data_IF_931017320453
#
_entry.id   IF_931017320453
#
_cell.length_a   1.000
_cell.length_b   1.000
_cell.length_c   1.000
_cell.angle_alpha   90.00
_cell.angle_beta   90.00
_cell.angle_gamma   90.00
#
_symmetry.space_group_name_H-M   'P 1'
#
loop_
_entity.id
_entity.type
_entity.pdbx_description
1 polymer ?
#
# COMPACT_ATOMS: atom_id res chain seq x y z
N UNK A 1 -29.67 3.94 -12.09
CA UNK A 1 -29.72 4.73 -10.89
C UNK A 1 -28.36 5.00 -11.04
N UNK A 2 -27.72 6.57 -11.33
CA UNK A 2 -26.09 6.77 -10.98
C UNK A 2 -26.42 7.72 -9.77
N UNK A 3 -25.42 7.00 -9.02
CA UNK A 3 -25.55 7.51 -7.41
C UNK A 3 -24.80 9.12 -7.79
N UNK A 4 -25.39 10.13 -7.31
CA UNK A 4 -24.72 10.96 -7.16
C UNK A 4 -23.12 11.73 -6.91
N UNK A 5 -22.85 12.20 -7.60
CA UNK A 5 -21.42 12.37 -7.53
C UNK A 5 -21.09 13.31 -6.68
N UNK A 6 -20.59 13.91 -5.45
CA UNK A 6 -20.65 14.79 -5.38
C UNK A 6 -19.79 16.05 -5.68
N UNK A 7 -19.57 17.89 -5.52
CA UNK A 7 -18.44 17.94 -5.96
C UNK A 7 -17.30 18.03 -4.60
N UNK A 8 -16.29 18.57 -5.30
CA UNK A 8 -15.24 18.64 -3.97
C UNK A 8 -15.92 19.17 -3.13
N UNK A 9 -16.20 20.78 -3.30
CA UNK A 9 -16.75 21.20 -2.02
C UNK A 9 -17.66 20.84 -1.17
N UNK A 10 -18.80 20.20 -1.64
CA UNK A 10 -20.40 18.95 -0.54
C UNK A 10 -19.16 18.34 0.22
N UNK A 11 -18.21 17.45 -0.64
CA UNK A 11 -17.15 16.52 0.10
C UNK A 11 -16.53 17.01 1.14
N UNK A 12 -15.83 18.32 0.86
CA UNK A 12 -15.09 19.07 2.10
C UNK A 12 -16.55 18.94 3.28
N UNK A 13 -17.09 19.88 2.78
CA UNK A 13 -18.23 20.42 4.06
C UNK A 13 -18.87 18.70 4.95
N UNK A 14 -19.20 18.14 3.85
CA UNK A 14 -19.98 16.85 4.30
C UNK A 14 -18.63 16.41 5.32
N UNK A 15 -17.44 16.31 5.07
CA UNK A 15 -16.19 16.10 5.73
C UNK A 15 -16.44 16.55 7.24
N UNK A 16 -16.40 17.93 7.37
CA UNK A 16 -15.99 19.04 8.49
C UNK A 16 -17.51 18.29 9.39
N UNK A 17 -18.57 18.34 9.11
CA UNK A 17 -19.98 18.80 9.39
C UNK A 17 -19.87 17.17 10.33
N UNK A 18 -19.33 15.95 9.21
CA UNK A 18 -19.22 14.83 10.17
C UNK A 18 -18.23 14.49 11.01
N UNK A 19 -17.32 15.16 10.95
CA UNK A 19 -16.00 15.15 12.04
C UNK A 19 -15.96 16.16 13.44
N UNK A 20 -16.88 17.25 12.70
CA UNK A 20 -17.50 18.32 14.27
C UNK A 20 -18.40 18.55 14.15
N UNK A 21 -19.49 17.93 13.99
CA UNK A 21 -20.83 18.49 14.17
C UNK A 21 -21.66 17.70 15.16
N UNK A 22 -23.03 18.51 15.83
CA UNK A 22 -23.22 17.60 16.98
C UNK A 22 -23.82 16.41 17.36
N UNK A 23 -24.36 15.86 15.91
CA UNK A 23 -25.09 14.40 16.28
C UNK A 23 -24.72 13.29 14.74
N UNK A 24 -23.32 13.32 14.66
CA UNK A 24 -23.13 12.29 13.30
C UNK A 24 -24.10 11.27 12.86
N UNK A 25 -24.69 10.91 11.99
CA UNK A 25 -25.15 9.34 11.86
C UNK A 25 -23.69 8.36 11.68
N UNK A 26 -23.82 8.17 12.56
CA UNK A 26 -22.37 7.00 12.83
C UNK A 26 -22.34 5.93 11.80
N UNK A 27 -21.09 5.38 11.59
CA UNK A 27 -21.06 4.73 10.84
C UNK A 27 -21.58 4.52 9.60
N UNK A 28 -22.76 5.36 9.21
CA UNK A 28 -23.56 5.56 7.77
C UNK A 28 -22.33 5.82 6.71
N UNK A 29 -22.11 5.33 5.73
CA UNK A 29 -21.32 5.26 4.76
C UNK A 29 -21.87 6.40 3.37
N UNK A 30 -21.28 7.55 3.31
CA UNK A 30 -22.00 8.74 1.97
C UNK A 30 -21.18 8.80 1.09
N UNK A 31 -21.80 8.29 0.40
CA UNK A 31 -21.15 8.17 -1.34
C UNK A 31 -20.42 9.76 -1.85
N UNK A 32 -19.19 10.17 -2.15
CA UNK A 32 -18.80 11.19 -2.37
C UNK A 32 -18.26 10.91 -3.74
N UNK A 33 -18.31 9.82 -4.02
CA UNK A 33 -17.61 9.81 -6.01
C UNK A 33 -17.95 8.36 -6.01
N UNK A 34 -18.77 8.58 -7.05
CA UNK A 34 -18.89 7.17 -7.65
C UNK A 34 -18.15 6.72 -9.21
N UNK A 35 -17.27 5.59 -9.65
CA UNK A 35 -16.43 5.36 -10.21
C UNK A 35 -17.40 4.81 -11.51
N UNK A 36 -17.27 4.71 -13.04
CA UNK A 36 -17.72 4.13 -13.85
C UNK A 36 -17.28 2.68 -13.94
N UNK A 37 -18.20 1.91 -13.99
CA UNK A 37 -17.80 0.66 -14.38
C UNK A 37 -16.81 0.57 -15.33
N UNK A 38 -15.46 -0.46 -14.69
CA UNK A 38 -14.28 -0.60 -15.23
C UNK A 38 -13.34 0.51 -15.57
N UNK A 39 -13.07 1.58 -15.02
CA UNK A 39 -12.30 2.89 -14.49
C UNK A 39 -11.35 1.76 -13.91
N UNK A 40 -10.24 2.70 -14.44
CA UNK A 40 -8.70 2.20 -13.89
C UNK A 40 -8.26 2.21 -12.80
N UNK A 41 -7.05 2.35 -12.08
CA UNK A 41 -6.74 2.76 -11.24
C UNK A 41 -6.14 4.45 -11.16
N UNK A 42 -5.35 4.55 -12.67
CA UNK A 42 -5.52 6.07 -12.64
C UNK A 42 -6.49 6.99 -12.96
N UNK A 43 -7.62 6.24 -13.52
CA UNK A 43 -8.95 7.49 -13.70
C UNK A 43 -9.24 7.65 -12.22
N UNK A 44 -9.56 6.79 -11.29
CA UNK A 44 -10.20 6.46 -10.02
C UNK A 44 -9.39 7.70 -9.40
N UNK A 45 -7.80 7.68 -9.31
CA UNK A 45 -7.21 8.62 -8.74
C UNK A 45 -7.27 10.06 -9.39
N UNK A 46 -7.13 10.14 -10.08
CA UNK A 46 -7.78 11.67 -10.74
C UNK A 46 -8.95 11.94 -9.97
N UNK A 47 -9.96 11.29 -10.58
CA UNK A 47 -11.11 11.41 -10.40
C UNK A 47 -11.29 12.09 -8.64
N UNK A 48 -10.97 11.16 -7.45
CA UNK A 48 -10.69 11.45 -6.29
C UNK A 48 -9.67 12.45 -5.94
N UNK A 49 -8.59 12.80 -6.71
CA UNK A 49 -7.70 13.94 -6.41
C UNK A 49 -8.52 15.42 -5.73
N UNK A 50 -9.20 15.81 -6.54
CA UNK A 50 -9.95 17.13 -6.08
C UNK A 50 -11.05 17.34 -5.19
N UNK A 51 -11.16 16.09 -4.49
CA UNK A 51 -12.46 15.45 -3.19
C UNK A 51 -11.11 15.66 -2.07
N UNK A 52 -10.36 15.07 -2.23
CA UNK A 52 -9.68 14.85 -1.27
C UNK A 52 -8.80 16.11 -0.94
N UNK A 53 -8.22 16.81 -1.82
CA UNK A 53 -7.90 18.07 -1.60
C UNK A 53 -8.52 18.97 -0.82
N UNK A 54 -9.91 19.23 -1.54
CA UNK A 54 -10.85 20.03 -0.97
C UNK A 54 -11.17 19.65 0.75
N UNK A 55 -11.52 18.17 1.17
CA UNK A 55 -11.49 17.86 2.25
C UNK A 55 -9.81 17.85 3.47
N UNK A 56 -8.77 17.82 3.02
CA UNK A 56 -7.24 18.24 3.24
C UNK A 56 -7.67 19.56 3.61
N UNK A 57 -8.06 20.64 2.60
CA UNK A 57 -7.61 22.38 2.99
C UNK A 57 -8.66 22.51 3.81
N UNK A 58 -10.25 21.71 4.31
CA UNK A 58 -11.20 22.14 5.11
C UNK A 58 -10.58 21.88 6.48
N UNK A 59 -10.63 20.68 6.98
CA UNK A 59 -10.49 19.89 7.64
C UNK A 59 -8.89 19.68 8.79
N UNK A 60 -8.52 19.79 7.62
CA UNK A 60 -6.36 19.70 7.92
C UNK A 60 -5.90 18.03 7.31
N UNK A 61 -4.83 17.86 7.57
CA UNK A 61 -3.95 16.62 7.22
C UNK A 61 -4.40 15.68 7.50
N UNK A 62 -4.52 14.75 7.17
CA UNK A 62 -5.36 13.06 7.92
C UNK A 62 -4.18 12.82 8.78
N UNK A 63 -4.47 11.93 9.92
CA UNK A 63 -3.96 11.02 10.97
C UNK A 63 -2.99 10.24 10.74
N UNK A 64 -3.70 9.36 9.41
CA UNK A 64 -3.65 7.98 9.03
C UNK A 64 -3.90 8.27 7.67
N UNK A 65 -2.81 7.60 6.83
CA UNK A 65 -2.89 7.50 5.35
C UNK A 65 -2.83 6.17 4.95
N UNK A 66 -3.32 5.78 3.95
CA UNK A 66 -3.73 4.33 4.00
C UNK A 66 -4.30 4.18 2.30
N UNK A 67 -4.35 2.59 2.75
CA UNK A 67 -5.23 2.02 0.78
C UNK A 67 -5.75 0.36 1.67
N UNK A 68 -6.22 -0.10 0.57
CA UNK A 68 -6.63 -1.56 0.19
C UNK A 68 -6.44 -1.56 -0.90
N UNK A 69 -6.43 -2.83 -1.81
CA UNK A 69 -6.18 -3.45 -2.37
C UNK A 69 -7.43 -2.90 -3.66
N UNK A 70 -8.51 -2.45 -3.17
CA UNK A 70 -9.49 -2.04 -3.64
C UNK A 70 -10.08 0.38 -3.89
N UNK A 71 -9.30 0.49 -3.01
CA UNK A 71 -9.76 1.85 -2.46
C UNK A 71 -8.86 2.43 -1.42
N UNK A 72 -9.56 3.75 -1.20
CA UNK A 72 -8.39 4.63 0.19
C UNK A 72 -8.87 3.97 1.06
N UNK A 73 -7.95 3.82 2.42
CA UNK A 73 -8.82 3.87 3.61
C UNK A 73 -7.65 5.16 4.40
N UNK A 74 -8.13 6.42 4.64
CA UNK A 74 -7.69 8.04 5.10
C UNK A 74 -8.59 7.97 6.42
N UNK A 75 -7.90 8.32 7.22
CA UNK A 75 -8.33 8.60 8.62
C UNK A 75 -7.81 9.82 9.48
N UNK A 76 -9.28 10.35 9.81
CA UNK A 76 -8.85 11.91 10.88
C UNK A 76 -9.46 11.27 12.12
N UNK A 77 -8.34 11.66 12.91
CA UNK A 77 -8.65 11.13 14.41
C UNK A 77 -8.81 12.24 15.48
N UNK A 78 -10.17 12.32 15.70
CA UNK A 78 -10.03 13.12 17.27
C UNK A 78 -9.92 12.12 18.54
N UNK A 79 -10.17 13.16 19.60
CA UNK A 79 -9.81 12.08 20.95
C UNK A 79 -11.55 10.93 20.49
N UNK A 80 -12.34 11.75 20.00
CA UNK A 80 -13.53 10.89 20.25
C UNK A 80 -14.37 10.17 18.67
N UNK A 81 -13.72 10.85 18.13
CA UNK A 81 -14.02 10.36 16.47
C UNK A 81 -13.16 10.39 15.68
N UNK A 82 -13.46 9.15 14.83
CA UNK A 82 -12.52 8.86 13.15
C UNK A 82 -13.47 8.67 12.26
N UNK A 83 -13.10 10.31 11.59
CA UNK A 83 -13.84 10.19 10.06
C UNK A 83 -12.63 9.26 9.29
N UNK A 84 -13.50 8.48 8.34
CA UNK A 84 -13.04 7.83 7.56
C UNK A 84 -13.14 7.58 6.04
N UNK A 85 -12.44 8.13 5.01
CA UNK A 85 -12.52 8.03 4.07
C UNK A 85 -12.05 6.39 3.34
N UNK A 86 -13.03 5.81 2.81
CA UNK A 86 -12.93 4.82 2.40
C UNK A 86 -13.13 4.22 1.01
N UNK A 87 -12.91 3.69 -0.05
CA UNK A 87 -13.27 2.62 -1.27
C UNK A 87 -13.15 1.96 -1.47
N UNK A 88 -13.50 1.45 -2.60
CA UNK A 88 -13.64 0.33 -3.46
C UNK A 88 -13.62 0.61 -5.23
N UNK A 89 -13.78 -0.17 -6.12
CA UNK A 89 -13.27 -0.06 -7.43
C UNK A 89 -14.80 1.03 -8.15
N UNK A 90 -15.93 0.84 -7.24
CA UNK A 90 -17.09 1.32 -7.62
C UNK A 90 -17.11 3.21 -7.48
N UNK A 91 -16.45 2.97 -5.90
CA UNK A 91 -17.10 4.18 -5.16
C UNK A 91 -16.23 4.56 -3.98
N UNK A 92 -16.15 6.22 -3.84
CA UNK A 92 -15.26 6.49 -2.66
C UNK A 92 -16.34 7.42 -1.59
N UNK A 93 -16.47 6.94 -0.65
CA UNK A 93 -17.10 7.31 1.05
C UNK A 93 -16.60 8.00 1.64
N UNK A 94 -17.30 8.44 3.12
CA UNK A 94 -16.80 9.23 3.63
C UNK A 94 -18.05 8.34 4.61
N UNK A 95 -17.41 8.02 5.72
CA UNK A 95 -18.23 7.66 7.02
C UNK A 95 -17.43 8.10 8.03
N UNK A 96 -17.85 8.17 9.69
CA UNK A 96 -17.06 8.82 10.62
C UNK A 96 -17.96 7.74 11.77
N UNK A 97 -16.73 7.42 12.58
CA UNK A 97 -16.87 6.25 13.62
C UNK A 97 -16.28 6.49 15.02
N UNK A 98 -17.23 6.23 16.01
CA UNK A 98 -16.40 6.23 17.76
C UNK A 98 -14.94 5.93 17.37
N UNK A 99 -14.15 6.89 17.85
CA UNK A 99 -12.61 6.33 17.76
C UNK A 99 -11.96 4.95 18.27
N UNK A 100 -12.64 4.86 19.77
CA UNK A 100 -12.53 3.82 19.98
C UNK A 100 -12.32 2.46 19.61
N UNK A 101 -14.15 2.12 18.94
CA UNK A 101 -15.00 1.52 18.47
C UNK A 101 -14.01 0.80 17.44
N UNK A 102 -13.68 2.17 16.25
CA UNK A 102 -13.45 1.51 15.16
C UNK A 102 -11.89 0.80 15.30
N UNK A 103 -10.91 1.80 16.28
CA UNK A 103 -9.82 1.11 16.80
C UNK A 103 -9.37 -0.44 17.44
N UNK A 104 -10.63 -0.57 18.41
CA UNK A 104 -10.70 -2.14 18.51
C UNK A 104 -11.12 -3.29 17.33
N UNK A 105 -11.96 -2.44 16.81
CA UNK A 105 -12.98 -3.40 15.54
C UNK A 105 -11.29 -4.10 14.53
N UNK A 106 -10.28 -2.86 14.42
CA UNK A 106 -9.84 -2.69 13.52
C UNK A 106 -8.30 -3.92 13.87
N UNK A 107 -8.04 -3.72 15.61
CA UNK A 107 -7.01 -4.34 15.95
C UNK A 107 -7.64 -5.89 16.08
N UNK A 108 -8.91 -6.18 16.49
CA UNK A 108 -9.36 -7.48 16.16
C UNK A 108 -8.94 -7.97 14.50
N UNK A 109 -9.57 -7.39 13.61
CA UNK A 109 -9.33 -7.48 12.34
C UNK A 109 -7.74 -7.79 12.07
N UNK A 110 -6.85 -7.02 12.41
CA UNK A 110 -5.16 -7.16 12.39
C UNK A 110 -4.66 -8.67 13.28
N UNK A 111 -5.20 -8.67 14.17
CA UNK A 111 -4.77 -9.73 15.15
C UNK A 111 -5.35 -10.61 14.82
N UNK A 112 -6.63 -11.03 14.16
CA UNK A 112 -7.26 -12.02 13.96
C UNK A 112 -6.36 -13.45 12.66
N UNK A 113 -4.72 -12.75 12.12
CA UNK A 113 -4.18 -13.71 11.43
C UNK A 113 -5.21 -13.84 9.91
N UNK A 114 -6.58 -12.90 10.28
CA UNK A 114 -7.20 -13.45 8.72
C UNK A 114 -6.30 -12.31 7.56
N UNK A 115 -6.48 -12.90 5.93
CA UNK A 115 -6.13 -12.33 4.82
C UNK A 115 -6.64 -10.82 5.14
N UNK A 116 -6.11 -10.14 5.67
CA UNK A 116 -6.53 -8.50 5.32
C UNK A 116 -5.80 -8.26 3.61
N UNK A 117 -5.76 -9.00 3.03
CA UNK A 117 -5.20 -8.67 2.03
C UNK A 117 -5.19 -6.88 1.57
N UNK A 118 -3.93 -6.41 1.20
CA UNK A 118 -3.44 -5.04 0.69
C UNK A 118 -3.48 -4.09 1.45
N UNK A 119 -3.68 -4.21 2.74
CA UNK A 119 -4.12 -2.73 3.70
C UNK A 119 -2.55 -2.39 3.83
N UNK A 120 -2.18 -1.46 3.69
CA UNK A 120 -1.16 -0.54 4.20
C UNK A 120 -1.42 0.55 4.95
N UNK A 121 -0.78 1.44 6.06
CA UNK A 121 -0.56 2.39 6.69
C UNK A 121 0.23 3.39 7.05
N UNK A 122 -0.10 4.30 6.52
CA UNK A 122 1.02 5.15 6.81
C UNK A 122 1.01 6.43 8.08
N UNK A 123 1.83 6.20 8.87
CA UNK A 123 1.59 7.08 9.67
C UNK A 123 2.92 8.75 10.19
N UNK A 124 2.56 9.67 10.14
CA UNK A 124 3.50 11.03 9.75
C UNK A 124 3.42 11.80 10.98
N UNK A 125 2.74 11.52 11.80
CA UNK A 125 2.35 12.24 12.93
C UNK A 125 1.50 13.77 12.66
N UNK A 126 0.70 13.64 11.92
CA UNK A 126 -0.63 14.35 11.89
C UNK A 126 -1.78 14.90 13.11
N UNK A 127 -2.14 16.07 12.74
CA UNK A 127 -2.79 16.30 13.68
C UNK A 127 -4.25 15.21 14.61
N UNK A 128 -3.88 14.95 15.56
CA UNK A 128 -4.89 14.19 16.27
C UNK A 128 -3.81 12.89 17.39
N UNK A 129 -4.71 12.05 17.61
CA UNK A 129 -4.06 10.89 18.31
C UNK A 129 -3.94 10.07 17.12
N UNK A 130 -2.60 9.16 17.58
CA UNK A 130 -2.72 7.49 17.20
C UNK A 130 -3.84 6.51 17.46
N UNK A 131 -3.94 6.02 16.64
CA UNK A 131 -4.83 4.64 16.98
C UNK A 131 -4.80 3.87 18.17
N UNK A 132 -3.52 3.77 18.66
CA UNK A 132 -2.73 3.47 19.83
C UNK A 132 -2.47 1.78 19.75
N UNK A 133 -2.35 1.17 18.51
CA UNK A 133 -2.21 0.55 17.93
C UNK A 133 -1.69 0.16 16.63
N UNK A 134 -0.84 -0.95 16.58
CA UNK A 134 -0.03 -0.91 15.18
C UNK A 134 0.25 -2.60 14.86
N UNK A 135 0.22 -2.54 13.75
CA UNK A 135 0.02 -3.95 13.31
C UNK A 135 1.78 -4.69 13.56
N UNK A 136 1.43 -6.02 14.30
CA UNK A 136 2.83 -6.96 14.97
C UNK A 136 3.84 -7.30 13.95
N UNK A 137 3.42 -7.82 12.67
CA UNK A 137 4.40 -7.89 11.89
C UNK A 137 4.18 -9.17 11.29
N UNK A 138 3.27 -10.38 11.70
CA UNK A 138 3.29 -11.28 11.37
C UNK A 138 3.05 -11.55 9.99
N UNK A 139 3.07 -12.68 9.11
CA UNK A 139 2.36 -12.81 7.91
C UNK A 139 0.76 -13.93 8.25
N UNK A 140 -0.02 -13.97 7.53
CA UNK A 140 -0.86 -15.10 7.43
C UNK A 140 -0.17 -16.39 6.72
N UNK A 141 -0.59 -17.53 7.14
CA UNK A 141 0.19 -18.71 6.73
C UNK A 141 -0.14 -18.88 5.00
N UNK A 142 0.63 -18.02 4.00
CA UNK A 142 -0.21 -17.94 2.42
C UNK A 142 0.85 -19.05 2.05
N UNK A 143 -0.12 -19.35 0.78
CA UNK A 143 0.87 -20.74 -0.19
C UNK A 143 1.35 -19.14 -1.08
N UNK A 144 2.31 -19.79 -2.03
CA UNK A 144 3.05 -19.07 -3.26
C UNK A 144 2.09 -18.26 -3.82
N UNK A 145 1.07 -18.59 -4.46
CA UNK A 145 -0.05 -17.89 -5.17
C UNK A 145 -0.78 -16.30 -4.41
N UNK A 146 -0.91 -17.13 -3.22
CA UNK A 146 -1.89 -15.64 -2.40
C UNK A 146 -0.70 -14.97 -1.98
N UNK A 147 0.36 -15.09 -2.19
CA UNK A 147 1.40 -14.11 -1.46
C UNK A 147 2.00 -13.59 -3.31
N UNK A 148 1.64 -13.64 -3.99
CA UNK A 148 1.75 -13.23 -5.29
C UNK A 148 0.69 -12.31 -5.69
N UNK A 149 -0.91 -12.78 -5.25
CA UNK A 149 -1.68 -11.69 -5.78
C UNK A 149 -2.13 -10.62 -4.11
N UNK A 150 -1.83 -10.91 -3.11
CA UNK A 150 -0.97 -10.23 -2.01
C UNK A 150 -0.05 -9.00 -2.08
N UNK A 151 0.70 -9.37 -2.77
CA UNK A 151 2.04 -8.32 -3.63
C UNK A 151 1.38 -7.53 -4.64
N UNK A 152 0.96 -8.18 -5.83
CA UNK A 152 0.19 -7.67 -6.82
C UNK A 152 -0.46 -6.10 -5.97
N UNK A 153 -1.73 -6.78 -5.84
CA UNK A 153 -2.46 -5.55 -5.16
C UNK A 153 -2.41 -4.68 -4.02
N UNK A 154 -1.36 -4.93 -3.83
CA UNK A 154 -0.49 -3.61 -2.77
C UNK A 154 0.13 -2.96 -3.03
N UNK A 155 1.42 -3.37 -4.42
CA UNK A 155 1.43 -2.90 -5.61
C UNK A 155 0.76 -1.48 -6.20
N UNK A 156 -0.36 -2.37 -6.64
CA UNK A 156 -1.40 -1.66 -7.62
C UNK A 156 -2.13 -0.48 -6.35
N UNK A 157 -2.39 -0.58 -5.27
CA UNK A 157 -2.69 -0.03 -3.95
C UNK A 157 -1.68 1.69 -3.83
N UNK A 158 -0.12 1.01 -3.71
CA UNK A 158 0.71 2.21 -3.99
C UNK A 158 0.71 2.85 -5.04
N UNK A 159 0.39 2.53 -6.26
CA UNK A 159 0.32 3.16 -7.35
C UNK A 159 -0.90 3.95 -7.96
N UNK A 160 -1.96 3.55 -7.09
CA UNK A 160 -3.16 4.22 -6.90
C UNK A 160 -3.17 5.52 -6.24
N UNK A 161 -2.88 5.00 -4.77
CA UNK A 161 -3.20 5.93 -3.78
C UNK A 161 -2.36 6.46 -3.34
N UNK A 162 -1.01 6.47 -3.34
CA UNK A 162 0.83 7.17 -2.87
C UNK A 162 0.16 8.83 -3.12
N UNK A 163 0.24 8.70 -4.67
CA UNK A 163 0.04 9.86 -5.76
C UNK A 163 -0.66 10.83 -5.14
N UNK A 164 -2.07 10.70 -5.03
CA UNK A 164 -2.88 11.75 -4.09
C UNK A 164 -2.68 11.44 -2.28
N UNK A 165 -2.06 10.99 -1.70
CA UNK A 165 -2.07 10.80 -0.82
C UNK A 165 -0.67 11.39 0.06
N UNK A 166 0.56 11.28 -0.78
CA UNK A 166 1.48 11.44 -0.05
C UNK A 166 2.80 11.85 -1.42
N UNK A 167 1.87 13.03 -2.31
CA UNK A 167 2.58 13.02 -3.96
C UNK A 167 3.87 13.27 -3.76
N UNK A 168 4.79 13.02 -4.61
CA UNK A 168 6.05 12.86 -4.85
C UNK A 168 6.76 11.70 -3.82
N UNK A 169 6.25 11.11 -3.08
CA UNK A 169 7.39 9.82 -2.55
C UNK A 169 7.06 9.05 -3.18
N UNK A 170 8.41 8.17 -2.79
CA UNK A 170 8.44 6.95 -3.18
C UNK A 170 7.55 6.07 -2.07
N UNK A 171 7.61 4.61 -2.21
CA UNK A 171 7.39 3.89 -1.75
C UNK A 171 7.77 2.07 -1.56
N UNK A 172 8.18 1.61 -0.28
CA UNK A 172 8.73 0.61 -1.08
C UNK A 172 9.59 -0.52 0.23
N UNK A 173 10.38 -1.58 0.11
CA UNK A 173 10.97 -2.50 1.06
C UNK A 173 11.98 -2.98 0.72
N UNK A 174 12.12 -3.60 1.55
CA UNK A 174 13.86 -4.86 1.01
C UNK A 174 12.98 -6.16 1.84
N UNK A 175 13.59 -7.13 0.41
CA UNK A 175 13.14 -8.61 1.03
C UNK A 175 14.35 -9.24 1.16
N UNK A 176 14.77 -10.20 2.72
CA UNK A 176 15.69 -10.88 2.72
C UNK A 176 14.86 -12.29 2.72
N UNK A 177 15.71 -13.16 1.71
CA UNK A 177 14.86 -14.43 1.90
C UNK A 177 15.95 -15.42 3.25
N UNK A 178 15.47 -16.29 4.00
CA UNK A 178 16.45 -16.94 5.19
C UNK A 178 17.74 -17.78 4.60
N UNK A 179 17.22 -18.40 3.51
CA UNK A 179 18.03 -19.35 2.80
C UNK A 179 19.43 -18.71 1.92
N UNK A 180 19.14 -17.35 2.16
CA UNK A 180 20.06 -16.44 1.13
C UNK A 180 20.12 -15.09 1.61
N UNK A 181 19.87 -14.80 3.08
CA UNK A 181 20.14 -13.66 3.40
C UNK A 181 21.48 -12.56 3.59
N UNK A 182 22.03 -12.82 2.52
CA UNK A 182 23.06 -11.52 2.37
C UNK A 182 22.90 -10.72 1.55
N UNK A 183 21.55 -11.33 0.39
CA UNK A 183 21.46 -10.86 -1.27
C UNK A 183 19.60 -10.31 -0.61
N UNK A 184 19.74 -8.63 -0.50
CA UNK A 184 18.33 -8.35 -0.59
C UNK A 184 17.50 -7.84 -1.83
N UNK A 185 16.61 -7.82 -2.22
CA UNK A 185 15.78 -7.47 -3.01
C UNK A 185 15.40 -6.47 -2.83
N UNK A 186 15.26 -5.55 -3.60
CA UNK A 186 14.57 -3.93 -3.49
C UNK A 186 13.58 -4.02 -3.92
N UNK A 187 12.02 -3.42 -3.31
CA UNK A 187 10.91 -3.70 -4.21
C UNK A 187 9.96 -2.33 -4.41
N UNK A 188 9.54 -1.92 -4.84
CA UNK A 188 9.17 -0.56 -4.64
C UNK A 188 7.68 0.06 -5.90
N UNK A 189 7.38 1.22 -5.54
CA UNK A 189 6.58 2.16 -6.51
C UNK A 189 7.26 3.53 -6.09
N UNK A 190 7.90 4.00 -7.22
CA UNK A 190 8.49 5.82 -7.05
C UNK A 190 7.63 6.54 -8.55
N UNK A 191 7.58 8.06 -7.97
CA UNK A 191 7.25 8.78 -8.88
C UNK A 191 8.89 8.87 -9.91
N UNK A 192 8.51 9.66 -11.73
CA UNK A 192 8.98 8.95 -12.17
C UNK A 192 8.54 11.01 -13.06
N UNK A 193 9.66 10.90 -14.33
CA UNK A 193 8.81 12.49 -14.42
C UNK A 193 7.68 12.53 -15.83
N UNK A 194 7.08 11.06 -16.20
CA UNK A 194 5.34 11.08 -16.72
C UNK A 194 4.78 10.10 -15.98
N UNK A 195 4.74 9.89 -14.54
CA UNK A 195 3.90 9.25 -13.35
C UNK A 195 4.89 8.73 -12.69
N UNK A 196 4.25 7.03 -12.23
CA UNK A 196 4.94 6.19 -11.60
C UNK A 196 5.43 5.14 -12.34
N UNK A 197 6.00 4.37 -11.34
CA UNK A 197 7.17 3.01 -12.15
C UNK A 197 7.46 2.19 -10.85
N UNK A 198 6.96 1.12 -11.22
CA UNK A 198 6.96 0.30 -10.15
C UNK A 198 8.64 -0.75 -10.57
N UNK A 199 9.15 -1.06 -9.71
CA UNK A 199 10.93 -1.23 -9.93
C UNK A 199 10.77 -2.34 -8.55
N UNK A 200 11.80 -3.62 -9.36
CA UNK A 200 12.02 -4.51 -8.22
C UNK A 200 14.02 -4.20 -8.76
N UNK A 201 14.84 -4.44 -7.83
CA UNK A 201 16.56 -4.65 -8.25
C UNK A 201 16.98 -5.73 -6.67
N UNK A 202 17.57 -6.28 -7.61
CA UNK A 202 18.68 -7.34 -6.77
C UNK A 202 20.01 -7.34 -7.12
N UNK A 203 21.01 -7.34 -6.17
CA UNK A 203 22.55 -7.18 -6.48
C UNK A 203 22.79 -8.41 -6.76
N UNK A 204 24.21 -8.69 -7.76
CA UNK A 204 24.03 -10.15 -8.06
C UNK A 204 25.77 -9.99 -8.19
N UNK A 205 26.45 -9.76 -7.38
CA UNK A 205 27.66 -9.25 -6.83
C UNK A 205 29.24 -10.74 -6.77
N UNK A 206 28.12 -12.24 -5.85
CA UNK A 206 28.48 -13.20 -6.11
C UNK A 206 28.67 -14.55 -7.19
N UNK A 207 28.02 -13.69 -8.16
CA UNK A 207 27.87 -14.63 -9.27
C UNK A 207 28.65 -14.20 -10.57
N UNK A 208 29.84 -15.46 -11.17
CA UNK A 208 30.10 -14.61 -12.46
C UNK A 208 29.05 -14.42 -13.50
N UNK A 209 29.57 -13.09 -14.39
CA UNK A 209 29.15 -12.45 -14.73
C UNK A 209 28.82 -13.02 -16.69
N UNK A 210 28.59 -14.53 -16.48
CA UNK A 210 28.32 -15.30 -17.47
C UNK A 210 27.25 -15.16 -18.65
N UNK A 211 26.75 -15.15 -19.66
CA UNK A 211 26.07 -15.30 -21.13
C UNK A 211 25.06 -16.23 -20.34
N UNK A 212 25.02 -17.25 -19.96
CA UNK A 212 24.08 -18.60 -19.58
C UNK A 212 23.33 -17.71 -17.95
N UNK A 213 24.11 -17.70 -16.87
CA UNK A 213 23.47 -16.79 -16.04
C UNK A 213 22.70 -15.26 -16.11
N UNK A 214 22.62 -14.72 -17.19
CA UNK A 214 21.96 -13.22 -18.19
C UNK A 214 20.65 -13.97 -18.50
N UNK A 215 20.68 -15.08 -19.01
CA UNK A 215 19.67 -15.91 -19.64
C UNK A 215 19.29 -16.23 -18.84
N UNK A 216 19.52 -17.18 -17.39
CA UNK A 216 18.91 -17.32 -16.16
C UNK A 216 17.83 -16.10 -15.53
N UNK A 217 18.92 -15.07 -15.70
CA UNK A 217 17.91 -14.16 -15.18
C UNK A 217 16.98 -13.38 -15.52
N UNK A 218 17.32 -13.36 -17.19
CA UNK A 218 16.09 -12.83 -18.03
C UNK A 218 14.47 -13.82 -17.86
N UNK A 219 14.98 -15.41 -17.94
CA UNK A 219 13.63 -16.49 -17.87
C UNK A 219 12.97 -16.86 -16.44
N UNK A 220 13.67 -15.44 -15.24
CA UNK A 220 13.02 -15.12 -14.19
C UNK A 220 12.20 -13.61 -14.40
N UNK A 221 12.41 -13.50 -15.62
CA UNK A 221 11.86 -12.05 -15.81
C UNK A 221 12.56 -10.53 -15.70
N UNK A 222 13.93 -10.47 -15.08
CA UNK A 222 14.89 -9.49 -14.89
C UNK A 222 15.33 -9.21 -16.42
N UNK A 223 15.28 -7.76 -16.38
CA UNK A 223 15.47 -7.01 -17.64
C UNK A 223 17.10 -6.31 -17.90
N UNK A 224 17.31 -5.64 -16.89
CA UNK A 224 18.57 -4.36 -17.38
C UNK A 224 19.78 -5.20 -16.16
N UNK A 225 21.25 -5.48 -16.68
CA UNK A 225 22.12 -5.35 -15.81
C UNK A 225 22.57 -4.34 -16.11
N UNK A 226 23.12 -3.31 -14.81
CA UNK A 226 23.41 -1.73 -14.83
C UNK A 226 25.06 -2.16 -14.53
N UNK A 227 25.96 -0.88 -14.89
CA UNK A 227 26.97 -1.28 -14.55
C UNK A 227 27.68 -1.27 -12.81
N UNK A 228 26.92 -1.38 -12.25
CA UNK A 228 27.25 -1.92 -10.66
C UNK A 228 26.63 -3.26 -10.42
N UNK A 229 26.55 -4.26 -11.50
CA UNK A 229 25.47 -5.79 -11.19
C UNK A 229 24.85 -5.67 -10.16
N UNK A 230 23.48 -4.74 -10.69
CA UNK A 230 22.43 -4.82 -10.32
C UNK A 230 21.25 -4.75 -11.76
N UNK A 231 20.90 -6.35 -11.51
CA UNK A 231 19.67 -6.79 -12.08
C UNK A 231 18.22 -5.97 -11.89
N UNK A 232 17.57 -5.60 -12.47
CA UNK A 232 16.74 -4.32 -12.75
C UNK A 232 15.34 -4.94 -13.41
N UNK A 233 13.90 -4.80 -12.70
CA UNK A 233 13.11 -4.37 -13.81
C UNK A 233 12.37 -3.22 -12.96
N UNK A 234 12.05 -2.14 -14.48
CA UNK A 234 11.08 -1.00 -13.96
C UNK A 234 9.68 -1.27 -15.10
N UNK A 235 8.90 -1.34 -14.57
CA UNK A 235 7.93 -1.44 -15.52
C UNK A 235 6.75 0.05 -15.20
N UNK A 236 6.12 1.13 -15.83
CA UNK A 236 5.27 2.35 -16.13
C UNK A 236 4.06 1.73 -15.37
N UNK A 237 3.33 2.84 -14.81
CA UNK A 237 1.98 2.58 -14.23
C UNK A 237 1.11 2.59 -15.26
N UNK A 238 1.33 3.11 -16.82
CA UNK A 238 0.55 2.71 -17.68
C UNK A 238 0.53 1.23 -17.93
N UNK A 239 1.45 0.35 -18.18
CA UNK A 239 0.98 -0.86 -17.92
C UNK A 239 -0.17 -1.36 -17.03
N UNK A 240 -1.31 -2.19 -17.61
CA UNK A 240 -2.39 -2.39 -16.68
C UNK A 240 -1.70 -3.56 -16.16
N UNK A 241 -0.77 -4.82 -16.65
CA UNK A 241 -0.55 -5.33 -15.81
C UNK A 241 1.13 -5.69 -15.07
N UNK A 242 1.29 -3.90 -14.97
CA UNK A 242 2.78 -4.02 -14.59
C UNK A 242 2.93 -4.89 -12.72
N UNK A 243 1.64 -4.21 -12.08
CA UNK A 243 1.54 -4.72 -10.41
C UNK A 243 2.10 -6.32 -10.37
N UNK A 244 1.04 -6.66 -11.27
CA UNK A 244 1.42 -8.64 -11.65
C UNK A 244 2.73 -9.26 -11.89
N UNK A 245 2.86 -8.57 -13.29
CA UNK A 245 4.25 -8.87 -13.89
C UNK A 245 5.51 -8.65 -12.46
N UNK A 246 5.65 -7.44 -11.91
CA UNK A 246 6.76 -7.19 -10.67
C UNK A 246 6.71 -8.49 -9.71
N UNK A 247 5.09 -8.90 -9.35
CA UNK A 247 5.23 -9.47 -8.56
C UNK A 247 5.65 -10.62 -8.73
N UNK A 248 5.47 -11.21 -10.18
CA UNK A 248 5.30 -12.45 -11.03
C UNK A 248 7.24 -13.06 -10.41
N UNK A 249 7.89 -11.76 -11.13
CA UNK A 249 9.16 -11.33 -11.03
C UNK A 249 10.15 -11.91 -10.09
N UNK A 250 9.07 -11.05 -8.59
CA UNK A 250 9.62 -11.56 -7.38
C UNK A 250 9.65 -12.81 -6.46
N UNK A 251 8.43 -13.09 -6.77
CA UNK A 251 7.52 -14.66 -6.51
C UNK A 251 8.82 -15.64 -7.16
N UNK A 252 8.97 -15.44 -8.49
CA UNK A 252 10.31 -16.44 -9.15
C UNK A 252 11.37 -16.47 -9.09
N UNK A 253 12.12 -15.30 -8.47
CA UNK A 253 13.27 -15.09 -8.83
C UNK A 253 13.46 -15.71 -6.60
N UNK A 254 12.47 -15.50 -5.92
CA UNK A 254 12.55 -16.05 -4.68
C UNK A 254 12.13 -17.74 -4.28
N UNK A 255 11.90 -18.02 -5.45
CA UNK A 255 11.57 -19.67 -5.62
C UNK A 255 13.20 -20.29 -6.12
N UNK A 256 13.52 -19.47 -6.63
CA UNK A 256 14.54 -19.42 -7.99
C UNK A 256 15.97 -19.44 -6.76
N UNK A 257 15.72 -18.63 -5.83
CA UNK A 257 16.61 -18.68 -4.32
C UNK A 257 16.41 -19.89 -3.27
N UNK A 258 15.84 -20.82 -4.02
CA UNK A 258 15.26 -22.72 -3.34
C UNK A 258 15.11 -21.99 -1.92
N UNK A 259 13.64 -20.93 -1.46
CA UNK A 259 12.32 -20.77 -0.75
C UNK A 259 11.66 -21.38 -0.86
N UNK A 260 10.96 -22.41 0.27
CA UNK A 260 10.23 -23.57 -0.07
C UNK A 260 8.65 -22.65 0.32
N UNK A 261 8.49 -21.89 0.97
CA UNK A 261 7.36 -20.98 1.54
C UNK A 261 7.65 -19.62 2.24
N UNK A 262 6.61 -18.98 1.63
CA UNK A 262 6.48 -17.42 2.29
C UNK A 262 6.53 -16.96 2.92
N UNK A 263 6.67 -17.94 4.20
CA UNK A 263 7.27 -17.52 5.17
C UNK A 263 8.88 -17.66 5.87
N UNK A 264 9.44 -18.00 4.79
CA UNK A 264 10.88 -17.80 4.66
C UNK A 264 11.46 -16.54 3.96
N UNK A 265 10.53 -15.64 3.60
CA UNK A 265 10.66 -14.71 3.12
C UNK A 265 10.27 -13.28 4.11
N UNK A 266 11.08 -12.59 4.47
CA UNK A 266 11.44 -11.40 5.70
C UNK A 266 11.20 -10.35 4.73
N UNK A 267 10.35 -9.22 4.94
CA UNK A 267 10.26 -7.81 4.68
C UNK A 267 10.89 -7.27 5.65
N UNK A 268 11.28 -6.01 5.33
CA UNK A 268 12.31 -5.33 6.04
C UNK A 268 13.00 -3.45 5.32
N UNK A 269 13.08 -2.13 6.37
CA UNK A 269 13.27 -1.40 5.73
C UNK A 269 12.07 -0.67 4.78
N UNK A 270 10.76 -1.16 5.47
CA UNK A 270 9.70 -0.48 4.44
C UNK A 270 9.39 0.87 4.75
N UNK A 271 9.07 1.77 3.99
CA UNK A 271 9.16 2.91 4.39
C UNK A 271 8.60 3.79 2.73
N UNK A 272 8.13 4.72 3.28
CA UNK A 272 7.61 5.72 2.13
C UNK A 272 7.84 7.31 1.84
N UNK A 273 8.79 7.10 1.69
CA UNK A 273 9.96 8.80 1.19
C UNK A 273 10.47 9.60 2.51
N UNK A 274 9.89 9.28 3.53
CA UNK A 274 9.99 10.06 4.40
C UNK A 274 10.50 9.33 5.85
N UNK A 275 10.37 10.03 6.77
CA UNK A 275 10.49 9.63 8.49
C UNK A 275 9.17 8.83 8.76
N UNK A 276 8.11 8.83 8.26
CA UNK A 276 6.60 8.00 8.55
C UNK A 276 7.33 6.85 8.87
N UNK A 277 5.74 6.42 9.22
CA UNK A 277 6.07 4.84 10.45
C UNK A 277 5.08 4.24 8.88
N UNK A 278 5.38 3.31 7.96
CA UNK A 278 4.59 2.72 6.80
C UNK A 278 4.66 1.03 7.59
N UNK A 279 3.48 0.95 7.87
CA UNK A 279 2.80 -0.97 7.96
C UNK A 279 2.31 -1.50 7.37
N UNK A 280 2.55 -2.62 6.44
CA UNK A 280 2.12 -3.93 5.58
C UNK A 280 1.33 -4.51 5.64
N UNK A 281 0.05 -4.82 6.84
CA UNK A 281 -0.43 -5.86 6.99
C UNK A 281 -0.52 -7.03 5.81
N UNK A 282 -0.85 -6.48 4.61
CA UNK A 282 -1.27 -6.78 3.81
C UNK A 282 0.09 -7.49 2.23
N UNK A 283 1.20 -7.64 3.10
CA UNK A 283 2.28 -7.59 2.69
C UNK A 283 2.19 -9.52 2.06
N UNK A 284 2.05 -9.96 2.85
CA UNK A 284 1.53 -11.44 2.22
C UNK A 284 3.18 -12.06 2.73
N UNK A 285 4.31 -11.49 3.76
CA UNK A 285 5.48 -11.69 3.70
C UNK A 285 5.47 -10.88 5.19
N UNK A 286 6.56 -12.20 5.93
CA UNK A 286 7.23 -11.70 7.55
C UNK A 286 7.77 -10.46 7.64
N UNK A 287 7.31 -9.29 8.43
CA UNK A 287 8.03 -8.04 8.86
C UNK A 287 8.89 -8.29 9.95
N UNK A 288 10.31 -7.47 9.26
CA UNK A 288 11.27 -7.48 10.90
C UNK A 288 11.82 -6.18 10.91
N UNK A 289 12.14 -5.67 11.71
CA UNK A 289 12.23 -6.21 13.02
C UNK A 289 10.48 -6.25 13.39
N UNK A 290 9.98 -7.77 13.67
CA UNK A 290 8.44 -7.74 14.67
C UNK A 290 8.43 -6.60 15.71
N UNK A 291 6.72 -5.83 15.67
CA UNK A 291 6.71 -5.31 16.90
C UNK A 291 7.09 -5.39 18.03
N UNK A 292 8.01 -4.75 19.16
CA UNK A 292 8.19 -5.87 20.50
C UNK A 292 10.02 -6.65 20.52
N UNK A 293 10.05 -6.18 18.66
CA UNK A 293 11.54 -6.64 18.91
C UNK A 293 12.83 -5.46 18.65
N UNK A 294 12.26 -4.88 19.87
CA UNK A 294 13.78 -3.60 20.11
C UNK A 294 14.84 -4.26 20.94
N UNK A 295 15.68 -4.20 20.39
CA UNK A 295 17.17 -4.59 21.11
C UNK A 295 17.51 -3.64 22.47
#
# INVERSE_FOLDING_TARGET
MTSPTTTPQDAAELAERLLHGPDPELERAVTILAHPEGSGPVERREALLPRYDAIVARVGPPTLLGGTGHGPSVRWHTAERTLLLAGDSSAATLSVHDAQGLARREFWDFDSGRPMPYTWQLDRGGPGKDPGWTFNGHSADYTWDEAEESLTLLLSSWAEHMPVQAPGDWVGFRLRISRDWKRDMVVGVSPTATGYEFHAGIYDLDHEQTPEHAEHMRARGWRELDEHRWWRVNIPETDPGAAAELSRVVISDVRARRSTCPAEVHAWDISAGDNGRLWVPGLGFEVHPRRGEHY
#
